data_IF_650023964696
#
_entry.id   IF_650023964696
#
_cell.length_a   1.000
_cell.length_b   1.000
_cell.length_c   1.000
_cell.angle_alpha   90.00
_cell.angle_beta   90.00
_cell.angle_gamma   90.00
#
_symmetry.space_group_name_H-M   'P 1'
#
loop_
_entity.id
_entity.type
_entity.pdbx_description
1 polymer ?
#
# COMPACT_ATOMS: atom_id res chain seq x y z
N UNK A 1 -6.56 -2.22 -12.48
CA UNK A 1 -5.79 -1.48 -12.59
C UNK A 1 -6.36 0.26 -13.20
N UNK A 2 -6.94 0.28 -13.79
CA UNK A 2 -7.53 1.86 -14.21
C UNK A 2 -8.06 2.08 -12.70
N UNK A 3 -9.10 1.63 -11.72
CA UNK A 3 -9.47 3.00 -10.58
C UNK A 3 -8.17 3.02 -10.14
N UNK A 4 -7.56 2.14 -9.69
CA UNK A 4 -5.59 2.71 -8.81
C UNK A 4 -5.31 3.64 -9.47
N UNK A 5 -5.15 3.97 -10.63
CA UNK A 5 -4.87 5.36 -11.44
C UNK A 5 -5.41 6.30 -11.21
N UNK A 6 -6.91 6.25 -11.29
CA UNK A 6 -7.64 7.23 -11.15
C UNK A 6 -7.67 7.82 -9.55
N UNK A 7 -7.65 6.72 -8.53
CA UNK A 7 -7.37 7.11 -6.93
C UNK A 7 -5.69 7.97 -6.89
N UNK A 8 -5.38 7.63 -7.29
CA UNK A 8 -3.78 8.21 -7.55
C UNK A 8 -3.50 9.13 -7.74
N UNK A 9 -4.15 9.13 -9.65
CA UNK A 9 -4.38 10.36 -9.74
C UNK A 9 -4.93 11.93 -8.93
N UNK A 10 -6.37 11.10 -8.68
CA UNK A 10 -6.99 12.06 -7.21
C UNK A 10 -6.16 12.47 -6.16
N UNK A 11 -5.40 11.76 -5.46
CA UNK A 11 -4.33 12.14 -4.64
C UNK A 11 -3.16 12.93 -5.07
N UNK A 12 -2.86 13.04 -5.58
CA UNK A 12 -2.08 13.94 -6.32
C UNK A 12 -2.66 15.07 -6.31
N UNK A 13 -3.53 15.56 -7.49
CA UNK A 13 -3.94 16.90 -7.21
C UNK A 13 -4.45 17.66 -5.94
N UNK A 14 -5.13 16.40 -5.49
CA UNK A 14 -5.28 17.12 -3.78
C UNK A 14 -4.15 17.71 -3.07
N UNK A 15 -3.33 16.99 -3.37
CA UNK A 15 -1.42 17.33 -2.51
C UNK A 15 -1.33 18.55 -3.37
N UNK A 16 -1.41 18.68 -4.60
CA UNK A 16 -1.28 19.68 -5.48
C UNK A 16 -1.83 20.86 -5.16
N UNK A 17 -3.21 20.85 -5.03
CA UNK A 17 -4.03 21.82 -4.49
C UNK A 17 -3.48 22.64 -3.30
N UNK A 18 -3.62 21.43 -1.95
CA UNK A 18 -2.99 21.72 -0.75
C UNK A 18 -1.89 22.41 -0.35
N UNK A 19 -1.20 21.91 -1.07
CA UNK A 19 0.77 22.47 -1.04
C UNK A 19 0.31 24.07 -1.68
N UNK A 20 0.20 24.42 -2.66
CA UNK A 20 -0.63 25.56 -3.60
C UNK A 20 -0.99 26.54 -2.56
N UNK A 21 -2.30 25.76 -2.08
CA UNK A 21 -3.13 27.30 -0.80
C UNK A 21 -2.13 27.34 0.32
N UNK A 22 -1.46 26.00 0.94
CA UNK A 22 -0.30 26.23 1.74
C UNK A 22 0.78 27.44 1.70
N UNK A 23 1.32 27.27 0.37
CA UNK A 23 2.18 28.23 -0.36
C UNK A 23 1.64 29.56 -0.23
N UNK A 24 0.61 29.61 -0.85
CA UNK A 24 0.46 30.97 -1.05
C UNK A 24 -0.21 31.52 0.51
N UNK A 25 -0.61 31.04 1.16
CA UNK A 25 -1.19 31.41 2.38
C UNK A 25 -0.15 32.11 3.31
N UNK A 26 1.46 31.11 3.08
CA UNK A 26 2.29 31.88 3.50
C UNK A 26 3.40 32.85 3.06
N UNK A 27 3.83 32.27 1.71
CA UNK A 27 4.63 33.64 1.40
C UNK A 27 3.56 34.94 0.18
N UNK A 28 2.41 34.86 0.18
CA UNK A 28 1.46 35.74 -0.70
C UNK A 28 1.74 35.75 -2.15
N UNK A 29 1.41 36.18 -2.69
CA UNK A 29 1.54 36.10 -4.07
C UNK A 29 -0.17 35.36 -4.54
N UNK A 30 0.24 35.71 -5.95
CA UNK A 30 -1.12 34.78 -6.53
C UNK A 30 -0.93 33.25 -6.65
N UNK A 31 -1.96 32.45 -7.03
CA UNK A 31 -1.99 31.22 -6.86
C UNK A 31 -0.98 31.00 -8.33
N UNK A 32 -0.47 31.33 -9.54
CA UNK A 32 0.00 31.47 -10.37
C UNK A 32 1.51 31.59 -10.22
N UNK A 33 1.96 32.37 -9.05
CA UNK A 33 3.60 32.52 -8.71
C UNK A 33 3.97 31.15 -8.13
N UNK A 34 3.39 30.46 -7.36
CA UNK A 34 3.44 29.25 -6.51
C UNK A 34 2.88 28.12 -7.08
N UNK A 35 2.50 27.48 -8.14
CA UNK A 35 2.18 26.31 -8.75
C UNK A 35 3.18 25.94 -9.11
N UNK A 36 3.97 26.59 -9.84
CA UNK A 36 5.17 26.45 -10.76
C UNK A 36 6.50 25.32 -9.71
N UNK A 37 6.79 25.85 -8.93
CA UNK A 37 7.74 25.28 -7.30
C UNK A 37 6.85 24.00 -7.02
N UNK A 38 5.71 24.11 -7.06
CA UNK A 38 4.80 23.49 -5.80
C UNK A 38 4.62 22.06 -6.61
N UNK A 39 4.33 22.22 -8.17
CA UNK A 39 4.45 21.06 -9.15
C UNK A 39 5.46 20.51 -9.57
N UNK A 40 6.69 21.13 -10.12
CA UNK A 40 8.08 20.66 -9.55
C UNK A 40 8.09 19.74 -8.63
N UNK A 41 8.24 20.28 -7.44
CA UNK A 41 8.58 19.36 -5.82
C UNK A 41 7.73 18.36 -5.84
N UNK A 42 6.18 18.40 -6.38
CA UNK A 42 5.04 17.31 -6.01
C UNK A 42 5.29 16.58 -7.00
N UNK A 43 5.43 16.71 -8.16
CA UNK A 43 5.41 15.41 -9.35
C UNK A 43 6.74 14.89 -9.37
N UNK A 44 7.83 15.77 -9.22
CA UNK A 44 9.37 14.91 -9.24
C UNK A 44 9.53 14.39 -8.21
N UNK A 45 9.25 14.49 -6.89
CA UNK A 45 9.19 13.55 -5.71
C UNK A 45 8.29 12.27 -6.15
N UNK A 46 7.65 12.31 -6.62
CA UNK A 46 6.10 11.39 -6.36
C UNK A 46 6.63 10.14 -7.99
N UNK A 47 7.02 11.12 -8.89
CA UNK A 47 7.83 9.92 -9.95
C UNK A 47 8.68 9.28 -9.79
N UNK A 48 9.84 10.36 -8.97
CA UNK A 48 11.27 9.67 -8.63
C UNK A 48 10.80 8.01 -7.58
N UNK A 49 9.97 8.76 -6.67
CA UNK A 49 10.16 7.65 -5.63
C UNK A 49 9.10 6.31 -5.98
N UNK A 50 8.07 6.45 -6.35
CA UNK A 50 7.29 5.80 -6.94
C UNK A 50 8.09 4.74 -8.21
N UNK A 51 8.74 5.53 -9.02
CA UNK A 51 9.58 4.85 -10.08
C UNK A 51 10.56 4.07 -9.72
N UNK A 52 11.28 4.28 -8.65
CA UNK A 52 12.20 3.68 -7.94
C UNK A 52 11.43 2.14 -6.88
N UNK A 53 10.50 2.71 -6.31
CA UNK A 53 9.68 1.98 -5.49
C UNK A 53 9.17 0.41 -6.35
N UNK A 54 8.22 1.10 -7.92
CA UNK A 54 8.30 -0.07 -8.35
C UNK A 54 8.93 -0.75 -9.83
N UNK A 55 10.41 -0.19 -9.95
CA UNK A 55 11.71 -0.77 -9.85
C UNK A 55 11.83 -1.92 -9.17
N UNK A 56 12.01 -1.26 -7.84
CA UNK A 56 12.41 -2.62 -6.66
C UNK A 56 11.67 -3.53 -6.88
N UNK A 57 10.31 -3.57 -6.66
CA UNK A 57 9.62 -4.34 -6.75
C UNK A 57 9.36 -5.10 -7.99
N UNK A 58 9.86 -4.74 -8.74
CA UNK A 58 10.04 -5.78 -10.75
C UNK A 58 11.56 -6.67 -10.22
N UNK A 59 12.12 -6.08 -9.61
CA UNK A 59 13.43 -6.61 -9.93
C UNK A 59 13.87 -7.47 -8.28
N UNK A 60 13.04 -6.99 -7.61
CA UNK A 60 12.99 -8.31 -5.76
C UNK A 60 11.61 -8.42 -5.71
N UNK A 61 11.05 -9.55 -6.12
CA UNK A 61 9.27 -9.67 -6.06
C UNK A 61 9.00 -9.88 -4.79
N UNK A 62 9.89 -10.58 -3.98
CA UNK A 62 10.18 -10.86 -2.29
C UNK A 62 10.40 -9.56 -1.60
N UNK A 63 10.16 -8.50 -1.81
CA UNK A 63 10.46 -7.50 -1.22
C UNK A 63 8.51 -7.11 -0.98
N UNK A 64 7.37 -7.81 -1.21
CA UNK A 64 6.35 -7.66 -1.17
C UNK A 64 5.84 -8.58 0.26
N UNK A 65 6.48 -9.54 0.45
CA UNK A 65 6.62 -10.25 1.50
C UNK A 65 6.53 -9.72 2.94
N UNK A 66 7.49 -8.40 2.96
CA UNK A 66 7.33 -7.77 4.67
C UNK A 66 6.16 -7.15 4.47
N UNK A 67 5.11 -7.31 3.64
CA UNK A 67 3.59 -6.89 4.33
C UNK A 67 2.68 -7.79 3.67
N UNK A 68 3.04 -8.60 2.85
CA UNK A 68 1.85 -9.55 2.22
C UNK A 68 1.55 -10.77 3.44
N UNK A 69 3.03 -11.53 4.12
CA UNK A 69 3.15 -12.57 5.16
C UNK A 69 2.82 -11.98 6.47
N UNK A 70 2.47 -10.48 6.33
CA UNK A 70 1.67 -10.23 8.08
C UNK A 70 0.08 -9.88 7.59
N UNK A 71 -0.09 -8.39 7.00
CA UNK A 71 -1.15 -7.87 6.89
C UNK A 71 -1.73 -8.63 5.92
N UNK A 72 -1.22 -8.98 5.18
CA UNK A 72 -1.83 -9.97 3.53
C UNK A 72 -2.40 -11.39 4.09
N UNK A 73 -1.52 -11.99 4.41
CA UNK A 73 -1.76 -13.18 5.60
C UNK A 73 -3.07 -12.49 6.42
N UNK A 74 -3.16 -11.95 7.51
CA UNK A 74 -4.27 -11.62 7.98
C UNK A 74 -5.90 -11.28 7.27
N UNK A 75 -5.56 -10.64 6.24
CA UNK A 75 -6.73 -10.30 5.16
C UNK A 75 -7.30 -11.73 5.13
N UNK A 76 -6.65 -12.88 4.68
CA UNK A 76 -6.88 -14.12 3.62
C UNK A 76 -6.98 -15.58 4.75
N UNK A 77 -6.51 -15.18 6.02
CA UNK A 77 -6.74 -16.37 6.91
C UNK A 77 -7.63 -17.06 6.79
N UNK A 78 -9.02 -16.67 7.42
CA UNK A 78 -9.82 -17.25 7.53
C UNK A 78 -10.38 -18.02 6.02
N UNK A 79 -10.31 -17.61 4.98
CA UNK A 79 -10.48 -17.97 3.64
C UNK A 79 -9.55 -19.33 3.70
N UNK A 80 -8.08 -18.79 3.74
CA UNK A 80 -7.04 -20.30 3.64
C UNK A 80 -7.40 -20.88 4.68
N UNK A 81 -7.64 -20.71 5.87
CA UNK A 81 -7.96 -21.78 6.61
C UNK A 81 -9.21 -22.91 6.08
N UNK A 82 -10.22 -22.57 6.07
CA UNK A 82 -11.42 -22.77 5.57
C UNK A 82 -11.30 -24.11 4.42
N UNK A 83 -10.39 -23.21 3.04
CA UNK A 83 -10.36 -23.66 1.58
C UNK A 83 -9.20 -25.11 2.20
N UNK A 84 -8.13 -24.96 2.87
CA UNK A 84 -7.05 -25.64 3.01
C UNK A 84 -8.34 -27.26 3.97
N UNK A 85 -8.57 -26.75 4.59
CA UNK A 85 -9.58 -27.79 5.45
C UNK A 85 -10.26 -28.27 4.84
N UNK A 86 -10.87 -28.02 4.05
CA UNK A 86 -11.79 -28.62 2.96
C UNK A 86 -11.17 -29.86 2.08
N UNK A 87 -10.08 -28.76 1.62
CA UNK A 87 -9.14 -29.58 0.74
C UNK A 87 -8.13 -30.65 0.82
N UNK A 88 -7.89 -30.64 1.71
CA UNK A 88 -6.71 -31.85 2.30
C UNK A 88 -7.02 -32.42 3.38
N UNK A 89 -6.41 -33.46 3.03
CA UNK A 89 -6.97 -35.25 4.00
C UNK A 89 -5.64 -34.77 5.00
N UNK A 90 -6.79 -34.85 6.14
CA UNK A 90 -6.16 -34.50 7.74
C UNK A 90 -5.72 -36.01 8.31
N UNK A 91 -4.18 -36.51 7.86
CA UNK A 91 -3.90 -37.68 7.76
C UNK A 91 -2.71 -38.32 8.36
N UNK A 92 -1.88 -39.19 8.39
CA UNK A 92 -0.77 -40.23 9.07
C UNK A 92 -0.03 -40.20 7.42
N UNK A 93 0.44 -39.57 7.42
CA UNK A 93 1.21 -39.39 5.56
C UNK A 93 1.67 -40.74 5.10
N UNK A 94 2.47 -41.53 6.49
CA UNK A 94 3.23 -42.28 6.53
C UNK A 94 2.57 -43.52 5.76
N UNK A 95 1.39 -43.45 6.13
CA UNK A 95 0.57 -44.65 5.43
C UNK A 95 0.42 -44.34 3.78
N UNK A 96 0.73 -43.36 3.53
CA UNK A 96 0.06 -43.22 1.95
C UNK A 96 1.90 -43.23 0.91
N UNK A 97 2.98 -42.84 1.67
CA UNK A 97 3.98 -43.11 1.22
C UNK A 97 4.44 -43.96 0.94
N UNK A 98 4.73 -44.88 2.15
CA UNK A 98 4.67 -47.02 2.05
C UNK A 98 4.01 -47.11 0.87
N UNK A 99 2.58 -46.94 0.74
CA UNK A 99 1.65 -47.55 -0.26
C UNK A 99 2.17 -47.30 -1.91
N UNK A 100 2.49 -45.52 -2.13
CA UNK A 100 2.76 -45.30 -3.36
C UNK A 100 4.51 -45.75 -3.36
N UNK A 101 5.35 -46.27 -2.57
CA UNK A 101 6.66 -46.75 -2.78
C UNK A 101 6.71 -48.54 -2.88
N UNK A 102 6.07 -49.01 -3.77
CA UNK A 102 6.26 -50.44 -4.13
C UNK A 102 6.50 -49.75 -5.41
N UNK A 103 8.34 -49.94 -5.82
CA UNK A 103 9.11 -50.25 -6.90
C UNK A 103 9.67 -48.92 -7.52
N UNK A 104 10.02 -48.05 -6.56
CA UNK A 104 10.98 -46.96 -6.86
C UNK A 104 12.14 -46.57 -6.11
N UNK A 105 13.18 -46.22 -6.56
CA UNK A 105 14.89 -46.12 -6.26
C UNK A 105 14.88 -45.58 -4.62
N UNK A 106 15.64 -46.03 -3.99
CA UNK A 106 15.51 -45.75 -2.23
C UNK A 106 15.87 -44.26 -2.49
N UNK A 107 16.74 -43.41 -3.60
CA UNK A 107 17.01 -42.01 -2.98
C UNK A 107 15.76 -41.18 -3.37
N UNK A 108 15.20 -41.93 -4.30
CA UNK A 108 13.70 -41.20 -5.09
C UNK A 108 12.83 -41.13 -3.68
N UNK A 109 12.89 -42.58 -3.01
CA UNK A 109 11.91 -42.29 -1.82
C UNK A 109 12.04 -41.70 -0.97
N UNK A 110 13.32 -41.27 -0.72
CA UNK A 110 13.98 -40.42 0.15
C UNK A 110 13.58 -39.02 0.11
N UNK A 111 13.68 -38.53 -0.66
CA UNK A 111 14.16 -37.26 -1.48
C UNK A 111 12.32 -37.18 -1.45
N UNK A 112 11.16 -37.84 -1.52
CA UNK A 112 9.78 -37.79 -1.29
C UNK A 112 9.33 -38.06 -0.01
N UNK A 113 9.81 -38.46 0.64
CA UNK A 113 9.50 -38.55 2.14
C UNK A 113 10.17 -37.06 2.67
N UNK A 114 10.79 -36.58 2.27
CA UNK A 114 11.64 -35.29 3.07
C UNK A 114 10.68 -34.16 2.49
N UNK A 115 10.05 -34.07 1.61
CA UNK A 115 9.31 -33.53 0.49
C UNK A 115 8.31 -33.36 1.23
N UNK A 116 7.80 -34.65 1.76
CA UNK A 116 6.42 -34.92 2.26
C UNK A 116 5.80 -34.63 3.52
N UNK A 117 7.27 -34.86 4.64
CA UNK A 117 7.37 -34.49 5.38
C UNK A 117 7.23 -32.55 6.03
N UNK A 118 8.40 -32.27 4.94
CA UNK A 118 7.92 -30.90 4.77
C UNK A 118 7.00 -30.03 4.59
N UNK A 119 5.98 -30.46 3.55
CA UNK A 119 4.71 -30.22 3.25
C UNK A 119 3.57 -30.73 4.54
N UNK A 120 3.86 -31.85 5.11
CA UNK A 120 3.09 -31.74 6.19
C UNK A 120 3.00 -30.94 7.56
N UNK A 121 4.27 -30.18 8.06
CA UNK A 121 4.74 -29.58 8.78
C UNK A 121 3.91 -28.30 8.16
N UNK A 122 4.00 -27.65 7.01
CA UNK A 122 3.36 -26.54 6.54
C UNK A 122 1.86 -26.81 6.77
N UNK A 123 1.19 -27.48 6.08
CA UNK A 123 -0.10 -28.25 6.10
C UNK A 123 -0.79 -28.34 8.01
N UNK A 124 0.29 -28.29 8.62
CA UNK A 124 0.09 -28.04 9.71
C UNK A 124 -0.04 -26.96 10.74
N UNK A 125 0.60 -25.87 9.82
CA UNK A 125 0.69 -24.73 10.16
C UNK A 125 0.52 -23.51 8.91
N UNK A 126 -1.25 -23.28 8.75
CA UNK A 126 -1.59 -22.56 7.49
C UNK A 126 -0.94 -21.35 6.92
N UNK A 127 -0.50 -20.59 8.08
CA UNK A 127 0.37 -19.51 7.93
C UNK A 127 1.51 -19.64 7.29
N UNK A 128 2.71 -20.76 7.43
CA UNK A 128 3.77 -20.97 6.80
C UNK A 128 3.49 -21.42 5.54
N UNK A 129 2.66 -22.07 5.41
CA UNK A 129 2.06 -22.64 3.77
C UNK A 129 1.42 -21.61 2.94
N UNK A 130 0.86 -20.86 3.52
CA UNK A 130 0.15 -19.74 2.61
C UNK A 130 1.08 -18.72 2.79
N UNK A 131 2.44 -18.65 3.43
CA UNK A 131 3.16 -17.35 3.06
C UNK A 131 4.51 -17.84 2.05
N UNK A 132 4.90 -19.43 2.42
CA UNK A 132 5.73 -20.12 0.78
C UNK A 132 5.26 -19.68 -0.07
N UNK A 133 3.46 -19.72 -0.45
CA UNK A 133 3.08 -19.70 -1.67
C UNK A 133 3.36 -18.64 -2.19
N UNK A 134 3.49 -17.83 -3.23
CA UNK A 134 3.06 -16.76 -4.19
C UNK A 134 2.74 -16.88 -5.40
N UNK A 135 2.45 -16.12 -6.15
CA UNK A 135 2.15 -16.23 -7.77
C UNK A 135 2.81 -16.95 -8.68
N UNK A 136 4.10 -16.94 -8.37
CA UNK A 136 4.89 -16.97 -9.38
C UNK A 136 5.50 -18.64 -8.58
N UNK A 137 5.51 -18.70 -7.72
CA UNK A 137 5.48 -20.45 -7.94
C UNK A 137 4.47 -21.32 -7.34
N UNK A 138 2.98 -20.74 -7.38
CA UNK A 138 1.96 -21.60 -7.04
C UNK A 138 1.77 -23.08 -8.07
N UNK A 139 2.55 -23.17 -9.57
CA UNK A 139 2.42 -24.20 -9.55
C UNK A 139 3.27 -25.70 -9.19
N UNK A 140 4.39 -25.08 -8.90
CA UNK A 140 5.22 -25.94 -8.64
C UNK A 140 4.57 -26.25 -7.11
N UNK A 141 4.25 -25.91 -6.16
CA UNK A 141 3.88 -25.87 -4.37
C UNK A 141 2.48 -26.60 -5.00
N UNK A 142 1.75 -26.43 -6.29
CA UNK A 142 0.28 -26.77 -6.48
C UNK A 142 0.51 -28.51 -6.79
N UNK A 143 1.86 -29.12 -7.34
CA UNK A 143 1.84 -30.02 -7.82
C UNK A 143 2.28 -31.18 -6.72
N UNK A 144 3.06 -30.21 -5.47
CA UNK A 144 3.16 -30.78 -3.78
C UNK A 144 1.81 -31.09 -3.24
N UNK A 145 0.68 -30.08 -3.32
CA UNK A 145 -0.12 -30.47 -2.60
C UNK A 145 -0.99 -31.48 -2.92
N UNK A 146 -1.09 -31.85 -4.43
CA UNK A 146 -1.94 -32.43 -5.36
C UNK A 146 -1.80 -33.49 -4.72
N UNK A 147 -1.33 -34.49 -4.37
CA UNK A 147 -1.70 -35.72 -3.64
C UNK A 147 -1.64 -35.90 -2.48
N UNK A 148 -1.96 -34.64 -2.20
CA UNK A 148 -2.46 -34.59 -0.31
C UNK A 148 -3.98 -34.02 -0.48
N UNK A 149 -4.29 -33.74 -1.52
CA UNK A 149 -6.09 -33.64 -1.62
C UNK A 149 -7.09 -34.81 -1.42
N UNK A 150 -8.16 -34.61 -0.67
CA UNK A 150 -9.08 -35.79 -0.07
C UNK A 150 -9.25 -36.40 -1.82
N UNK A 151 -9.49 -37.94 -1.94
CA UNK A 151 -9.87 -38.92 -2.69
C UNK A 151 -11.42 -38.55 -2.73
N UNK A 152 -12.26 -38.03 -2.38
CA UNK A 152 -13.51 -38.03 -2.09
C UNK A 152 -13.81 -36.96 -3.16
N UNK A 153 -13.19 -36.01 -3.78
CA UNK A 153 -13.28 -35.09 -4.47
C UNK A 153 -13.22 -35.59 -5.74
N UNK A 154 -14.22 -34.91 -7.11
CA UNK A 154 -14.30 -35.22 -7.90
C UNK A 154 -13.31 -34.29 -8.77
N UNK A 155 -12.57 -34.51 -9.88
CA UNK A 155 -11.51 -33.38 -11.07
C UNK A 155 -12.10 -32.26 -10.96
N UNK A 156 -13.24 -31.85 -11.10
CA UNK A 156 -13.60 -30.62 -11.26
C UNK A 156 -13.76 -30.00 -9.94
N UNK A 157 -14.14 -30.29 -8.94
CA UNK A 157 -13.89 -29.62 -7.54
C UNK A 157 -12.40 -29.47 -7.06
N UNK A 158 -11.50 -30.43 -7.47
CA UNK A 158 -10.06 -29.95 -7.15
C UNK A 158 -9.74 -28.88 -8.13
N UNK A 159 -10.23 -28.70 -9.39
CA UNK A 159 -10.04 -27.76 -10.26
C UNK A 159 -10.22 -26.20 -9.73
N UNK A 160 -11.38 -26.29 -9.13
CA UNK A 160 -12.21 -25.01 -8.31
C UNK A 160 -11.31 -24.53 -7.38
N UNK A 161 -10.87 -25.96 -6.15
CA UNK A 161 -10.34 -25.41 -5.10
C UNK A 161 -8.83 -24.78 -5.75
N UNK A 162 -7.82 -25.36 -6.10
CA UNK A 162 -6.87 -25.01 -6.75
C UNK A 162 -7.06 -23.08 -7.43
N UNK A 163 -8.12 -23.41 -7.90
CA UNK A 163 -8.43 -21.70 -8.72
C UNK A 163 -8.64 -20.79 -7.74
N UNK A 164 -9.35 -21.25 -6.25
CA UNK A 164 -9.68 -20.54 -5.37
C UNK A 164 -8.18 -20.37 -4.49
N UNK A 165 -7.51 -21.29 -4.34
CA UNK A 165 -6.24 -21.37 -3.51
C UNK A 165 -5.67 -20.32 -4.03
N UNK A 166 -5.08 -20.12 -5.37
CA UNK A 166 -4.54 -19.53 -6.22
C UNK A 166 -5.02 -17.88 -5.80
N UNK A 167 -6.59 -17.50 -6.19
CA UNK A 167 -7.12 -16.59 -5.61
C UNK A 167 -6.69 -15.51 -4.77
N UNK A 168 -6.61 -16.51 -3.44
CA UNK A 168 -6.21 -16.43 -2.28
C UNK A 168 -4.96 -16.40 -2.33
N UNK A 169 -3.43 -16.68 -2.57
CA UNK A 169 -2.40 -16.45 -2.85
C UNK A 169 -2.56 -14.67 -3.57
N UNK A 170 -2.63 -14.55 -5.06
CA UNK A 170 -3.11 -13.61 -5.48
C UNK A 170 -3.43 -12.35 -4.41
N UNK A 171 -4.56 -12.59 -3.99
CA UNK A 171 -5.40 -11.16 -3.14
C UNK A 171 -3.82 -10.92 -1.76
N UNK A 172 -3.75 -12.00 -1.50
CA UNK A 172 -2.59 -11.85 -0.30
C UNK A 172 -1.59 -10.97 -0.73
N UNK A 173 -0.65 -11.36 -1.77
CA UNK A 173 0.21 -10.89 -2.67
C UNK A 173 -0.30 -8.93 -3.19
N UNK A 174 -1.35 -9.05 -3.44
CA UNK A 174 -1.86 -7.35 -4.01
C UNK A 174 -1.65 -6.68 -3.07
N UNK A 175 -2.45 -7.63 -1.58
CA UNK A 175 -2.55 -6.73 -0.29
C UNK A 175 -1.39 -6.19 0.02
N UNK A 176 -0.27 -7.07 0.04
CA UNK A 176 1.13 -6.41 0.57
C UNK A 176 1.82 -5.31 -0.48
N UNK A 177 1.53 -5.29 -2.00
CA UNK A 177 2.04 -4.57 -2.45
C UNK A 177 0.90 -3.33 -2.78
N UNK A 178 -0.11 -3.44 -2.20
CA UNK A 178 -0.72 -1.96 -1.96
C UNK A 178 -0.23 -1.64 -0.95
N UNK A 179 -0.11 -2.03 0.52
CA UNK A 179 0.59 -1.70 1.68
C UNK A 179 1.83 -0.87 1.12
N UNK A 180 3.32 -1.35 0.13
CA UNK A 180 4.45 -0.40 -0.33
C UNK A 180 3.60 0.72 -0.67
N UNK A 181 2.69 0.60 -1.71
CA UNK A 181 2.08 2.36 -2.35
C UNK A 181 1.07 3.31 -1.23
N UNK A 182 0.63 2.81 -0.44
CA UNK A 182 -0.06 3.30 0.75
C UNK A 182 0.89 4.10 1.55
N UNK A 183 2.08 3.39 2.23
CA UNK A 183 3.49 3.57 3.28
C UNK A 183 3.88 4.54 2.28
N UNK A 184 4.68 4.56 1.15
CA UNK A 184 5.56 5.42 0.00
C UNK A 184 4.51 6.82 0.29
N UNK A 185 2.58 6.95 -0.33
CA UNK A 185 2.64 7.91 -0.43
C UNK A 185 2.42 8.83 0.77
N UNK A 186 2.30 8.31 2.26
CA UNK A 186 2.25 8.73 3.49
C UNK A 186 3.31 9.18 3.53
N UNK A 187 4.59 9.09 3.27
CA UNK A 187 5.99 9.43 3.30
C UNK A 187 6.36 10.51 2.70
N UNK A 188 5.68 10.36 1.17
CA UNK A 188 5.90 11.68 0.14
C UNK A 188 4.99 12.55 0.30
N UNK A 189 3.83 12.58 0.75
CA UNK A 189 2.79 13.43 1.16
C UNK A 189 3.47 14.20 2.65
N UNK A 190 4.27 13.78 3.81
CA UNK A 190 5.06 14.03 4.08
C UNK A 190 6.02 15.14 4.15
N UNK A 191 6.85 13.87 3.27
CA UNK A 191 8.35 14.71 2.37
C UNK A 191 7.81 16.24 1.46
N UNK A 192 6.98 16.41 0.89
CA UNK A 192 6.81 17.34 0.45
C UNK A 192 6.14 18.34 1.05
N UNK A 193 5.10 17.95 1.77
CA UNK A 193 4.58 19.22 2.93
C UNK A 193 5.63 19.74 3.80
N UNK A 194 6.70 18.93 4.17
CA UNK A 194 7.47 20.11 4.79
C UNK A 194 8.53 20.47 3.84
N UNK A 195 8.68 20.16 2.47
CA UNK A 195 9.79 20.87 1.79
C UNK A 195 8.62 22.21 1.45
N UNK A 196 7.76 22.24 1.04
CA UNK A 196 6.65 23.13 0.88
C UNK A 196 6.58 24.35 2.89
N UNK A 197 6.71 23.61 3.24
CA UNK A 197 6.60 24.62 4.77
C UNK A 197 7.57 25.00 5.06
N UNK A 198 9.14 24.84 4.81
CA UNK A 198 10.00 25.18 5.02
C UNK A 198 10.81 25.71 3.96
N UNK A 199 10.21 25.81 2.35
CA UNK A 199 10.95 26.39 2.25
C UNK A 199 11.02 28.46 2.32
N UNK A 200 11.75 29.31 2.19
CA UNK A 200 12.33 30.82 2.05
C UNK A 200 11.25 31.03 1.04
N UNK A 201 10.44 32.16 1.23
CA UNK A 201 9.50 32.87 0.26
C UNK A 201 10.36 33.95 -0.50
N UNK A 202 10.36 33.68 -1.77
CA UNK A 202 11.18 35.07 -2.84
C UNK A 202 10.21 36.25 -3.00
N UNK A 203 10.07 36.98 -1.89
CA UNK A 203 9.04 37.79 -1.99
C UNK A 203 9.76 39.23 -2.23
N UNK A 204 9.69 39.78 -3.21
CA UNK A 204 10.25 40.93 -3.75
C UNK A 204 9.54 41.91 -2.65
N UNK A 205 10.62 42.85 -2.57
CA UNK A 205 10.46 43.91 -1.60
C UNK A 205 9.30 44.45 -1.63
N UNK A 206 9.16 45.15 -2.79
CA UNK A 206 7.92 45.91 -3.28
C UNK A 206 6.66 45.26 -2.88
N UNK A 207 6.38 44.23 -3.01
CA UNK A 207 5.09 43.26 -2.65
C UNK A 207 5.27 42.90 -1.10
N UNK A 208 6.26 42.90 -0.69
CA UNK A 208 6.14 42.66 0.43
C UNK A 208 5.94 44.49 1.46
N UNK A 209 6.40 45.67 0.62
CA UNK A 209 5.47 46.65 1.55
C UNK A 209 4.60 47.52 0.97
N UNK A 210 4.13 47.33 0.14
CA UNK A 210 2.83 46.99 -0.68
C UNK A 210 1.49 45.84 0.39
N UNK A 211 2.20 44.84 0.79
CA UNK A 211 1.13 43.95 1.65
C UNK A 211 1.10 45.00 3.43
N UNK A 212 2.26 45.27 3.84
CA UNK A 212 2.29 46.14 4.93
C UNK A 212 2.05 47.37 5.05
N UNK A 213 1.46 47.93 3.57
CA UNK A 213 0.90 49.08 3.31
C UNK A 213 -0.52 49.06 3.71
N UNK A 214 -0.91 47.99 2.99
CA UNK A 214 -2.41 47.18 3.10
C UNK A 214 -2.50 47.09 4.21
N UNK A 215 -1.74 46.39 5.37
CA UNK A 215 -2.27 46.04 6.41
C UNK A 215 -2.26 47.26 7.85
N UNK A 216 -1.42 48.60 7.30
CA UNK A 216 -1.22 49.48 7.82
C UNK A 216 -2.98 49.95 7.91
N UNK A 217 -3.14 50.38 6.52
CA UNK A 217 -4.67 50.86 6.06
C UNK A 217 -5.72 50.22 6.79
N UNK A 218 -5.78 48.87 7.02
CA UNK A 218 -6.80 47.92 7.52
C UNK A 218 -6.54 48.37 9.07
N UNK A 219 -5.61 48.40 9.66
CA UNK A 219 -5.56 48.49 11.24
C UNK A 219 -6.21 49.82 11.43
N UNK A 220 -5.45 50.61 10.65
CA UNK A 220 -6.46 52.09 10.60
C UNK A 220 -7.72 52.33 10.63
N UNK A 221 -8.46 51.55 9.49
CA UNK A 221 -9.86 51.78 9.22
C UNK A 221 -10.35 51.18 10.77
N UNK A 222 -9.77 49.96 10.99
CA UNK A 222 -10.22 49.29 12.39
C UNK A 222 -10.54 50.27 13.59
N UNK A 223 -9.08 51.09 13.87
CA UNK A 223 -9.08 51.98 15.08
C UNK A 223 -10.05 53.21 14.67
N UNK A 224 -10.24 53.85 13.69
CA UNK A 224 -10.99 54.63 13.16
C UNK A 224 -12.75 54.24 13.50
N UNK A 225 -12.64 52.99 13.18
CA UNK A 225 -14.33 52.73 13.69
C UNK A 225 -14.74 52.44 15.04
N UNK A 226 -13.76 51.69 15.63
CA UNK A 226 -13.62 51.69 17.06
C UNK A 226 -13.58 53.00 17.97
N UNK A 227 -12.86 53.86 17.21
CA UNK A 227 -13.22 55.01 17.78
C UNK A 227 -14.66 55.85 17.41
N UNK A 228 -15.39 55.76 16.75
CA UNK A 228 -16.76 56.21 16.12
C UNK A 228 -17.81 55.74 17.02
N UNK A 229 -17.53 54.05 16.90
CA UNK A 229 -18.41 53.54 17.90
C UNK A 229 -18.30 53.89 19.48
N UNK A 230 -17.50 54.31 19.93
CA UNK A 230 -16.96 54.85 21.38
C UNK A 230 -17.49 55.62 21.62
N UNK A 231 -17.63 56.77 20.43
CA UNK A 231 -18.09 58.54 20.50
C UNK A 231 -19.87 58.25 20.49
N UNK A 232 -19.71 57.40 19.90
CA UNK A 232 -21.50 57.28 19.83
C UNK A 232 -22.06 56.66 21.40
N UNK A 233 -21.13 56.11 21.95
CA UNK A 233 -21.97 55.48 23.74
C UNK A 233 -22.11 56.55 24.49
N UNK A 234 -22.16 57.84 24.35
CA UNK A 234 -21.36 58.66 25.50
C UNK A 234 -23.18 60.00 25.11
N UNK A 235 -23.60 59.65 24.52
CA UNK A 235 -25.24 60.75 24.26
C UNK A 235 -26.27 60.29 24.83
N UNK A 236 -26.06 59.99 26.40
CA UNK A 236 -27.26 59.75 26.81
C UNK A 236 -27.57 60.89 27.98
N UNK A 237 -28.81 61.69 27.61
CA UNK A 237 -29.66 62.47 28.23
C UNK A 237 -29.45 62.36 29.24
#
# INVERSE_FOLDING_TARGET
YKAYGLYFMAVLLFQVIFNVSTMTAKCGGGWQSNIGYVMLITFGSWIAMFGILIGIMIAFPGMKSAFSDVIGYYAVAGSANKLLAEMLVNTDIDEKINEAGEGVDQVKKQSMQSAAEAVVKMVGNVSILINEIVPENFASYWETLEPLVKPNLSPADILDKKDQLLSIVVLRDNIGEACWYIYTAVLLISIVGYKVATKKCDTDPKVANAKYDQYLDKQQALDDATAIANSTTYTLN
#
